data_IF_404100814874
#
_entry.id   IF_404100814874
#
_cell.length_a   1.000
_cell.length_b   1.000
_cell.length_c   1.000
_cell.angle_alpha   90.00
_cell.angle_beta   90.00
_cell.angle_gamma   90.00
#
_symmetry.space_group_name_H-M   'P 1'
#
loop_
_entity.id
_entity.type
_entity.pdbx_description
1 polymer ?
#
# COMPACT_ATOMS: atom_id res chain seq x y z
N UNK A 1 -25.23 22.26 -22.76
CA UNK A 1 -23.96 20.86 -22.34
C UNK A 1 -22.80 21.29 -22.77
N UNK A 2 -22.08 21.83 -21.93
CA UNK A 2 -20.30 21.86 -22.19
C UNK A 2 -19.43 20.77 -21.67
N UNK A 3 -18.80 20.63 -22.71
CA UNK A 3 -17.99 19.79 -22.97
C UNK A 3 -16.71 19.94 -21.59
N UNK A 4 -16.32 19.38 -20.99
CA UNK A 4 -15.13 19.32 -19.89
C UNK A 4 -13.87 18.95 -20.63
N UNK A 5 -13.35 19.90 -21.13
CA UNK A 5 -11.91 19.31 -21.50
C UNK A 5 -11.49 18.09 -20.70
N UNK A 6 -11.18 17.31 -21.58
CA UNK A 6 -10.30 15.93 -20.84
C UNK A 6 -8.94 16.22 -20.83
N UNK A 7 -8.83 16.23 -19.52
CA UNK A 7 -6.95 16.31 -19.30
C UNK A 7 -6.12 15.23 -19.92
N UNK A 8 -5.90 15.22 -21.00
CA UNK A 8 -4.83 14.65 -21.35
C UNK A 8 -3.48 14.96 -20.81
N UNK A 9 -3.42 14.13 -19.35
CA UNK A 9 -1.79 14.83 -18.79
C UNK A 9 -0.84 13.26 -19.04
N UNK A 10 -0.10 13.42 -19.84
CA UNK A 10 0.87 12.88 -19.93
C UNK A 10 1.30 11.51 -19.12
N UNK A 11 1.30 10.66 -19.86
CA UNK A 11 1.62 9.22 -20.02
C UNK A 11 3.28 9.80 -20.47
N UNK A 12 4.66 10.24 -19.60
CA UNK A 12 5.09 10.22 -19.59
C UNK A 12 5.77 8.51 -19.57
N UNK A 13 6.01 8.19 -20.74
CA UNK A 13 6.52 6.33 -21.38
C UNK A 13 7.39 6.36 -19.71
N UNK A 14 7.16 5.23 -18.76
CA UNK A 14 7.94 5.07 -17.85
C UNK A 14 9.65 4.60 -18.33
N UNK A 15 9.52 3.97 -19.44
CA UNK A 15 11.04 3.88 -20.16
C UNK A 15 11.43 4.42 -20.41
N UNK A 16 10.90 5.60 -21.04
CA UNK A 16 11.51 7.43 -21.48
C UNK A 16 11.83 7.92 -20.46
N UNK A 17 11.36 7.66 -19.40
CA UNK A 17 12.38 8.46 -17.77
C UNK A 17 13.57 8.09 -17.64
N UNK A 18 13.13 6.50 -16.78
CA UNK A 18 14.11 5.54 -16.85
C UNK A 18 15.56 5.60 -17.90
N UNK A 19 15.05 5.78 -19.36
CA UNK A 19 15.95 5.58 -20.26
C UNK A 19 16.73 6.61 -19.69
N UNK A 20 16.19 8.08 -20.09
CA UNK A 20 16.93 9.17 -19.45
C UNK A 20 17.47 9.26 -18.14
N UNK A 21 16.59 8.69 -17.24
CA UNK A 21 17.63 8.32 -15.85
C UNK A 21 19.66 7.37 -16.22
N UNK A 22 19.63 6.21 -16.85
CA UNK A 22 20.26 5.26 -17.61
C UNK A 22 21.56 6.61 -18.35
N UNK A 23 20.89 6.84 -19.72
CA UNK A 23 21.57 8.02 -20.38
C UNK A 23 22.35 9.35 -19.20
N UNK A 24 21.76 9.79 -18.01
CA UNK A 24 22.09 10.53 -17.56
C UNK A 24 23.48 9.94 -16.53
N UNK A 25 22.75 8.76 -16.38
CA UNK A 25 23.52 7.84 -15.83
C UNK A 25 25.35 7.57 -16.26
N UNK A 26 25.14 7.31 -17.67
CA UNK A 26 25.86 7.13 -18.54
C UNK A 26 27.09 8.31 -18.74
N UNK A 27 26.42 8.96 -19.01
CA UNK A 27 27.06 10.43 -18.91
C UNK A 27 27.89 11.08 -18.14
N UNK A 28 27.22 10.93 -16.94
CA UNK A 28 28.05 11.08 -15.21
C UNK A 28 28.89 10.19 -15.25
N UNK A 29 28.99 8.64 -15.63
CA UNK A 29 29.54 7.55 -15.22
C UNK A 29 31.17 7.58 -15.82
N UNK A 30 31.05 7.57 -17.24
CA UNK A 30 31.76 7.06 -18.20
C UNK A 30 31.52 5.77 -18.37
N UNK A 31 30.66 5.41 -17.79
CA UNK A 31 30.71 3.80 -17.89
C UNK A 31 29.12 3.52 -18.42
N UNK A 32 29.24 2.62 -19.02
CA UNK A 32 27.90 1.59 -19.55
C UNK A 32 27.49 0.28 -18.41
N UNK A 33 26.43 0.62 -17.69
CA UNK A 33 26.06 -0.06 -16.13
C UNK A 33 25.66 -1.35 -17.33
N UNK A 34 25.03 -1.55 -18.90
CA UNK A 34 24.70 -2.20 -19.13
C UNK A 34 26.01 -3.13 -19.81
N UNK A 35 27.16 -2.67 -19.37
CA UNK A 35 28.72 -3.79 -19.76
C UNK A 35 29.22 -4.45 -18.45
N UNK A 36 28.13 -4.09 -17.40
CA UNK A 36 28.37 -5.07 -16.05
C UNK A 36 28.77 -6.66 -16.55
N UNK A 37 29.34 -7.20 -15.41
CA UNK A 37 29.67 -8.86 -15.64
C UNK A 37 28.43 -9.34 -15.06
N UNK A 38 27.90 -8.29 -14.42
CA UNK A 38 26.91 -9.11 -13.14
C UNK A 38 25.41 -9.08 -14.17
N UNK A 39 25.30 -8.21 -15.23
CA UNK A 39 24.04 -7.85 -15.99
C UNK A 39 23.68 -9.16 -17.00
N UNK A 40 24.29 -10.17 -17.14
CA UNK A 40 24.04 -11.35 -17.65
C UNK A 40 23.43 -12.10 -16.71
N UNK A 41 23.83 -12.45 -15.45
CA UNK A 41 23.56 -13.10 -14.31
C UNK A 41 21.90 -13.08 -14.02
N UNK A 42 21.75 -11.47 -13.80
CA UNK A 42 20.79 -10.65 -12.93
C UNK A 42 19.75 -11.02 -14.19
N UNK A 43 20.34 -10.81 -15.67
CA UNK A 43 19.12 -10.82 -16.21
C UNK A 43 18.72 -12.50 -16.69
N UNK A 44 19.55 -13.21 -16.03
CA UNK A 44 18.86 -14.70 -15.70
C UNK A 44 17.54 -14.57 -14.39
N UNK A 45 17.86 -13.56 -13.61
CA UNK A 45 16.90 -14.09 -12.43
C UNK A 45 15.22 -13.29 -12.54
N UNK A 46 14.59 -14.42 -12.07
CA UNK A 46 13.01 -14.90 -12.65
C UNK A 46 12.09 -14.50 -11.10
N UNK A 47 13.11 -14.36 -9.86
CA UNK A 47 12.61 -14.05 -8.11
C UNK A 47 13.21 -12.89 -7.97
N UNK A 48 12.57 -11.94 -6.97
CA UNK A 48 13.46 -11.45 -5.79
C UNK A 48 14.54 -12.13 -5.19
N UNK A 49 14.48 -13.78 -5.33
CA UNK A 49 15.31 -14.14 -4.19
C UNK A 49 15.95 -14.73 -5.23
N UNK A 50 16.25 -14.71 -6.70
CA UNK A 50 17.10 -15.31 -6.96
C UNK A 50 18.46 -14.14 -7.34
N UNK A 51 17.46 -12.84 -7.68
CA UNK A 51 18.48 -11.48 -7.67
C UNK A 51 19.52 -11.49 -6.42
N UNK A 52 18.17 -11.71 -5.34
CA UNK A 52 19.21 -11.81 -3.55
C UNK A 52 20.47 -13.02 -3.79
N UNK A 53 20.52 -13.98 -4.06
CA UNK A 53 21.32 -15.32 -4.31
C UNK A 53 22.25 -14.73 -5.16
N UNK A 54 22.17 -14.24 -6.36
CA UNK A 54 23.24 -13.64 -7.48
C UNK A 54 24.05 -12.30 -6.32
N UNK A 55 23.41 -11.35 -5.73
CA UNK A 55 23.90 -10.33 -5.10
C UNK A 55 24.47 -11.42 -3.85
N UNK A 56 24.36 -12.42 -3.19
CA UNK A 56 25.21 -12.70 -2.22
C UNK A 56 26.25 -13.41 -2.34
N UNK A 57 26.41 -13.92 -4.10
CA UNK A 57 27.47 -14.82 -4.41
C UNK A 57 28.51 -13.99 -4.41
N UNK A 58 28.36 -12.65 -4.56
CA UNK A 58 29.33 -11.36 -5.36
C UNK A 58 30.29 -11.07 -3.80
N UNK A 59 29.35 -11.40 -2.95
CA UNK A 59 29.48 -10.42 -1.22
C UNK A 59 30.11 -11.82 -0.07
N UNK A 60 31.17 -13.15 -0.43
CA UNK A 60 30.85 -14.41 0.26
C UNK A 60 31.53 -13.66 1.74
N UNK A 61 32.34 -12.88 2.01
CA UNK A 61 32.92 -12.76 2.97
C UNK A 61 32.38 -11.36 3.75
N UNK A 62 30.64 -11.28 3.71
CA UNK A 62 29.72 -10.29 4.65
C UNK A 62 28.61 -10.89 5.16
N UNK A 63 28.36 -12.58 4.49
CA UNK A 63 27.74 -13.48 6.09
C UNK A 63 28.53 -14.36 6.62
N UNK A 64 29.88 -13.86 6.91
CA UNK A 64 30.89 -13.83 8.23
C UNK A 64 31.09 -13.18 9.20
N UNK A 65 30.05 -11.93 8.81
CA UNK A 65 30.31 -10.70 10.11
C UNK A 65 28.97 -10.82 10.12
N UNK A 66 28.82 -11.08 11.50
CA UNK A 66 27.42 -10.52 12.73
C UNK A 66 26.67 -9.48 12.07
N UNK A 67 27.29 -7.95 11.89
CA UNK A 67 27.04 -6.77 11.29
C UNK A 67 26.51 -7.15 10.08
N UNK A 68 27.03 -8.25 9.01
CA UNK A 68 27.15 -7.71 7.45
C UNK A 68 26.10 -8.71 6.51
N UNK A 69 25.45 -9.67 7.38
CA UNK A 69 23.98 -10.48 7.19
C UNK A 69 23.26 -9.66 8.01
N UNK A 70 23.06 -9.35 8.98
CA UNK A 70 22.00 -7.81 9.56
C UNK A 70 21.86 -6.49 8.61
N UNK A 71 23.19 -6.03 7.84
CA UNK A 71 22.45 -5.06 6.91
C UNK A 71 22.55 -5.25 5.34
N UNK A 72 22.73 -6.31 5.16
CA UNK A 72 22.68 -7.28 3.67
C UNK A 72 20.74 -7.40 3.80
N UNK A 73 20.59 -8.27 4.75
CA UNK A 73 19.37 -8.23 5.13
C UNK A 73 18.11 -7.30 4.96
N UNK A 74 18.55 -6.19 5.97
CA UNK A 74 17.35 -4.93 6.28
C UNK A 74 17.24 -4.30 5.03
N UNK A 75 18.24 -3.59 4.01
CA UNK A 75 18.66 -3.46 2.75
C UNK A 75 18.01 -3.52 1.63
N UNK A 76 19.35 -4.50 0.89
CA UNK A 76 19.17 -5.53 -0.18
C UNK A 76 17.80 -5.37 -0.72
N UNK A 77 17.57 -6.42 0.67
CA UNK A 77 15.90 -7.44 -0.03
C UNK A 77 14.80 -6.50 -0.42
N UNK A 78 14.70 -4.82 0.64
CA UNK A 78 13.64 -4.28 0.63
C UNK A 78 13.94 -3.82 -0.73
N UNK A 79 15.04 -3.54 -0.99
CA UNK A 79 15.54 -2.34 -2.13
C UNK A 79 14.89 -3.74 -3.83
N UNK A 80 15.19 -4.65 -3.09
CA UNK A 80 15.35 -5.72 -4.45
C UNK A 80 13.47 -6.21 -4.80
N UNK A 81 12.81 -6.05 -3.81
CA UNK A 81 11.85 -6.01 -3.51
C UNK A 81 10.87 -5.32 -4.23
N UNK A 82 10.93 -4.02 -3.86
CA UNK A 82 10.49 -2.87 -4.71
C UNK A 82 10.97 -2.89 -6.22
N UNK A 83 12.11 -2.96 -6.03
CA UNK A 83 12.69 -2.75 -7.76
C UNK A 83 11.76 -3.51 -8.59
N UNK A 84 11.76 -5.44 -8.34
CA UNK A 84 11.44 -6.53 -8.52
C UNK A 84 9.43 -6.06 -8.73
N UNK A 85 9.12 -5.43 -7.86
CA UNK A 85 7.54 -5.07 -8.35
C UNK A 85 7.65 -4.15 -8.82
N UNK A 86 8.18 -2.80 -9.01
CA UNK A 86 7.73 -1.94 -10.35
C UNK A 86 7.85 -2.39 -11.50
N UNK A 87 8.92 -3.67 -11.81
CA UNK A 87 9.30 -3.61 -12.77
C UNK A 87 8.51 -4.72 -13.52
N UNK A 88 7.88 -5.26 -12.53
CA UNK A 88 7.00 -6.16 -13.31
C UNK A 88 5.35 -5.27 -13.30
N UNK A 89 5.21 -4.30 -12.55
CA UNK A 89 4.00 -3.55 -12.67
C UNK A 89 4.10 -2.69 -14.03
N UNK A 90 5.38 -2.37 -14.82
CA UNK A 90 5.77 -1.12 -15.75
C UNK A 90 6.22 -2.27 -16.72
N UNK A 91 6.77 -3.56 -16.81
CA UNK A 91 7.05 -4.49 -17.95
C UNK A 91 5.53 -5.00 -18.30
N UNK A 92 5.10 -4.13 -19.36
CA UNK A 92 4.00 -4.70 -19.89
C UNK A 92 3.96 -6.61 -20.11
N UNK A 93 3.52 -7.38 -19.13
CA UNK A 93 3.39 -8.57 -19.36
C UNK A 93 4.30 -9.88 -20.05
N UNK A 94 5.96 -10.08 -19.89
CA UNK A 94 6.59 -11.07 -19.92
C UNK A 94 7.70 -10.62 -19.04
N UNK A 95 7.88 -11.47 -18.03
CA UNK A 95 9.18 -11.73 -17.10
C UNK A 95 10.05 -10.34 -16.41
N UNK A 96 10.30 -11.01 -15.10
CA UNK A 96 10.94 -9.84 -14.58
C UNK A 96 12.86 -9.08 -15.03
N UNK A 97 12.38 -8.76 -16.39
CA UNK A 97 13.62 -8.78 -17.23
C UNK A 97 13.38 -7.12 -17.28
N UNK A 98 13.06 -6.38 -16.54
CA UNK A 98 13.01 -4.93 -16.86
C UNK A 98 14.58 -4.58 -16.27
N UNK A 99 15.11 -3.95 -17.89
CA UNK A 99 17.02 -3.80 -18.08
C UNK A 99 17.49 -2.95 -17.08
N UNK A 100 16.28 -1.88 -16.89
CA UNK A 100 16.43 -0.91 -15.11
C UNK A 100 16.97 -1.70 -13.88
N UNK A 101 16.01 -2.49 -13.84
CA UNK A 101 16.43 -2.86 -12.16
C UNK A 101 17.71 -3.57 -12.26
N UNK A 102 17.98 -4.40 -13.35
CA UNK A 102 19.40 -4.94 -13.36
C UNK A 102 20.59 -4.38 -13.46
N UNK A 103 20.12 -3.05 -13.58
CA UNK A 103 21.14 -1.86 -13.80
C UNK A 103 21.50 -1.40 -12.12
N UNK A 104 20.14 -1.28 -11.37
CA UNK A 104 20.27 -0.89 -10.09
C UNK A 104 20.92 -2.00 -9.31
N UNK A 105 20.77 -3.20 -9.28
CA UNK A 105 21.26 -4.38 -8.70
C UNK A 105 23.21 -4.60 -9.53
N UNK A 106 23.59 -4.15 -10.18
CA UNK A 106 24.61 -4.14 -10.81
C UNK A 106 25.49 -3.07 -9.99
N UNK A 107 24.86 -2.39 -9.67
CA UNK A 107 24.91 -0.82 -9.42
C UNK A 107 25.30 -0.93 -7.23
N UNK A 108 24.35 -1.54 -6.84
CA UNK A 108 24.50 -2.29 -5.68
C UNK A 108 25.58 -3.20 -5.21
N UNK A 109 26.03 -4.30 -5.96
CA UNK A 109 27.11 -5.22 -6.11
C UNK A 109 28.42 -4.34 -6.21
N UNK A 110 28.62 -3.22 -6.91
CA UNK A 110 29.67 -2.44 -6.86
C UNK A 110 30.16 -1.71 -5.55
N UNK A 111 28.99 -1.21 -5.09
CA UNK A 111 28.79 -0.39 -3.79
C UNK A 111 29.28 -1.18 -2.65
N UNK A 112 29.01 -2.23 -2.59
CA UNK A 112 28.86 -3.46 -1.38
C UNK A 112 30.30 -3.94 -1.62
N UNK A 113 30.83 -4.33 -2.52
CA UNK A 113 32.38 -5.11 -3.58
C UNK A 113 33.11 -3.60 -2.46
N UNK A 114 32.78 -2.47 -3.19
CA UNK A 114 33.50 -1.28 -2.36
C UNK A 114 33.93 -1.08 -1.21
N UNK A 115 32.28 -1.66 -0.33
CA UNK A 115 32.73 -1.56 1.01
C UNK A 115 33.55 -2.30 1.68
N UNK A 116 33.76 -3.53 0.73
CA UNK A 116 34.62 -4.60 1.41
C UNK A 116 35.98 -4.10 1.37
N UNK A 117 36.14 -3.32 0.27
CA UNK A 117 37.67 -2.99 0.19
C UNK A 117 38.35 -1.50 0.96
N UNK A 118 37.28 -0.76 2.18
CA UNK A 118 37.44 0.19 2.51
C UNK A 118 38.03 -0.27 4.43
N UNK A 119 38.39 -1.89 4.34
CA UNK A 119 38.36 -2.13 5.96
C UNK A 119 39.04 -1.27 6.70
N UNK A 120 39.96 -0.44 6.48
CA UNK A 120 40.61 0.08 7.24
C UNK A 120 40.50 1.07 7.58
N UNK A 121 39.91 1.87 7.43
CA UNK A 121 39.52 3.21 8.42
C UNK A 121 37.66 3.41 8.67
N UNK A 122 37.43 3.77 10.03
CA UNK A 122 36.52 3.69 10.48
C UNK A 122 35.19 4.27 10.48
N UNK A 123 35.83 5.91 10.38
CA UNK A 123 35.04 7.31 9.90
C UNK A 123 34.98 7.09 8.51
N UNK A 124 35.26 6.30 8.02
CA UNK A 124 34.94 6.40 6.24
C UNK A 124 33.59 5.60 6.26
N UNK A 125 33.91 4.61 7.15
CA UNK A 125 32.20 3.65 6.87
C UNK A 125 31.22 3.78 7.58
N UNK A 126 31.03 4.67 8.64
CA UNK A 126 30.08 5.28 8.66
C UNK A 126 29.08 6.49 7.55
N UNK A 127 29.88 7.17 7.13
CA UNK A 127 28.93 7.72 6.06
C UNK A 127 28.20 7.35 4.69
N UNK A 128 29.27 5.81 4.52
CA UNK A 128 28.40 4.90 3.70
C UNK A 128 27.38 4.20 4.42
N UNK A 129 27.41 3.84 5.37
CA UNK A 129 26.75 3.56 6.36
C UNK A 129 25.43 4.43 6.29
N UNK A 130 25.75 5.59 6.41
CA UNK A 130 24.36 6.78 6.83
C UNK A 130 23.89 7.15 5.04
N UNK A 131 24.65 6.95 3.53
CA UNK A 131 23.70 6.69 2.44
C UNK A 131 22.79 5.86 2.63
N UNK A 132 23.42 4.20 2.82
CA UNK A 132 22.47 2.74 2.74
C UNK A 132 21.02 3.48 3.80
N UNK A 133 21.33 3.65 4.56
CA UNK A 133 20.08 4.12 5.92
C UNK A 133 19.55 4.75 4.92
N UNK A 134 19.93 6.00 4.59
CA UNK A 134 19.14 7.02 3.87
C UNK A 134 18.26 6.00 3.03
N UNK A 135 18.66 5.46 2.07
CA UNK A 135 18.17 4.60 0.88
C UNK A 135 17.08 3.36 1.39
N UNK A 136 17.33 2.87 2.87
CA UNK A 136 16.94 1.67 3.45
C UNK A 136 15.43 2.50 3.52
N UNK A 137 15.24 3.33 4.83
CA UNK A 137 14.26 3.80 4.91
C UNK A 137 13.10 4.32 4.22
N UNK A 138 13.68 4.81 3.03
CA UNK A 138 12.89 4.88 1.93
C UNK A 138 11.85 3.76 0.92
N UNK A 139 13.31 2.68 0.71
CA UNK A 139 12.52 1.55 0.22
C UNK A 139 11.57 0.96 1.43
N UNK A 140 11.74 0.55 2.47
CA UNK A 140 11.18 0.17 3.41
C UNK A 140 9.88 1.17 3.22
N UNK A 141 9.47 2.44 2.72
CA UNK A 141 8.30 2.70 3.38
C UNK A 141 7.68 2.74 1.41
N UNK A 142 8.52 2.28 0.52
CA UNK A 142 7.69 1.93 -0.75
C UNK A 142 7.36 0.56 -0.79
N UNK A 143 7.69 -0.79 -0.25
CA UNK A 143 7.49 -1.72 0.06
C UNK A 143 5.54 -1.79 0.15
N UNK A 144 5.64 -0.92 1.01
CA UNK A 144 4.21 -1.04 1.83
C UNK A 144 2.82 -0.34 0.80
N UNK A 145 3.78 0.51 -0.38
CA UNK A 145 3.08 0.44 -1.51
C UNK A 145 2.47 -0.49 -2.70
N UNK A 146 3.66 -1.27 -1.82
CA UNK A 146 3.24 -2.39 -3.60
C UNK A 146 2.42 -3.36 -3.10
N UNK A 147 1.53 -2.99 -1.90
CA UNK A 147 0.52 -4.13 -1.60
C UNK A 147 -0.79 -3.00 -1.79
N UNK A 148 -0.77 -1.83 -2.32
CA UNK A 148 -1.41 -0.73 -2.42
C UNK A 148 -1.86 -0.16 -4.05
N UNK A 149 -2.50 -0.17 -4.72
CA UNK A 149 -2.41 0.61 -6.12
C UNK A 149 -1.86 1.59 -5.92
N UNK A 150 -0.82 2.23 -6.45
CA UNK A 150 -0.36 3.68 -6.67
C UNK A 150 -1.13 4.78 -7.05
N UNK A 151 -1.53 5.91 -7.09
CA UNK A 151 -2.06 6.61 -8.09
C UNK A 151 -0.87 7.14 -8.69
N UNK A 152 -1.51 7.86 -9.65
CA UNK A 152 -0.10 8.44 -10.94
C UNK A 152 0.67 9.50 -10.02
N UNK A 153 -0.15 10.17 -9.15
CA UNK A 153 1.11 11.57 -8.81
C UNK A 153 2.24 10.38 -8.35
N UNK A 154 1.69 9.18 -6.98
CA UNK A 154 2.53 8.80 -6.30
C UNK A 154 3.52 8.12 -6.94
N UNK A 155 3.34 7.41 -8.18
CA UNK A 155 3.73 7.00 -8.73
C UNK A 155 4.71 7.88 -9.91
N UNK A 156 4.61 8.65 -10.33
CA UNK A 156 5.47 9.80 -10.64
C UNK A 156 6.66 9.88 -9.55
N UNK A 157 6.50 10.28 -8.01
CA UNK A 157 7.34 10.79 -7.09
C UNK A 157 8.21 9.22 -7.11
N UNK A 158 7.56 8.38 -7.14
CA UNK A 158 8.55 6.87 -6.67
C UNK A 158 9.90 6.83 -7.93
N UNK A 159 9.08 7.39 -9.61
CA UNK A 159 9.98 7.36 -10.57
C UNK A 159 11.32 8.10 -10.39
N UNK A 160 10.68 9.08 -9.89
CA UNK A 160 11.61 10.23 -9.50
C UNK A 160 12.68 9.90 -8.69
N UNK A 161 12.64 9.19 -7.49
CA UNK A 161 13.15 8.90 -6.16
C UNK A 161 14.51 7.69 -7.19
N UNK A 162 13.67 6.94 -7.92
CA UNK A 162 14.54 5.41 -8.51
C UNK A 162 15.13 6.53 -9.32
N UNK A 163 15.34 7.20 -10.32
CA UNK A 163 16.33 7.92 -10.69
C UNK A 163 17.69 8.96 -9.78
N UNK A 164 17.17 9.24 -8.78
CA UNK A 164 17.80 10.17 -8.16
C UNK A 164 18.75 8.52 -7.37
N UNK A 165 18.26 7.64 -6.83
CA UNK A 165 19.18 6.62 -6.10
C UNK A 165 20.28 5.78 -7.22
N UNK A 166 19.54 5.72 -8.64
CA UNK A 166 20.51 5.20 -9.50
C UNK A 166 21.60 6.35 -9.80
N UNK A 167 21.45 8.00 -9.81
CA UNK A 167 22.70 8.70 -9.85
C UNK A 167 23.40 8.30 -9.02
N UNK A 168 23.01 7.73 -7.36
CA UNK A 168 23.69 8.29 -6.33
C UNK A 168 24.77 6.57 -6.33
N UNK A 169 23.88 5.85 -6.70
CA UNK A 169 24.70 4.42 -6.63
C UNK A 169 25.84 4.44 -7.83
N UNK A 170 25.54 4.90 -8.91
CA UNK A 170 26.54 5.28 -10.26
C UNK A 170 27.59 6.58 -10.20
N UNK A 171 27.42 7.20 -9.09
CA UNK A 171 28.52 8.21 -8.57
C UNK A 171 29.36 6.95 -7.84
N UNK A 172 28.58 6.40 -6.66
CA UNK A 172 29.58 5.44 -6.47
C UNK A 172 30.66 4.37 -7.36
N UNK A 173 29.70 3.53 -7.91
CA UNK A 173 29.73 2.64 -8.75
C UNK A 173 31.40 3.16 -9.70
N UNK A 174 31.59 4.40 -10.02
CA UNK A 174 32.21 5.21 -11.11
C UNK A 174 33.73 5.36 -9.62
N UNK A 175 33.85 5.42 -9.26
CA UNK A 175 34.68 5.63 -7.65
C UNK A 175 35.45 4.51 -7.43
N UNK A 176 34.58 3.80 -6.82
CA UNK A 176 34.89 2.14 -6.65
C UNK A 176 36.00 1.84 -7.93
N UNK A 177 35.47 1.70 -8.92
CA UNK A 177 36.31 1.23 -10.01
C UNK A 177 37.29 1.85 -10.27
N UNK A 178 37.68 3.13 -10.09
CA UNK A 178 38.88 4.04 -10.22
C UNK A 178 39.91 3.36 -9.28
N UNK A 179 39.89 2.45 -8.86
CA UNK A 179 41.14 1.72 -7.32
C UNK A 179 41.16 3.24 -6.40
N UNK A 180 40.43 4.09 -6.22
CA UNK A 180 40.38 5.69 -5.48
C UNK A 180 39.39 5.77 -4.78
N UNK A 181 39.22 4.09 -4.18
CA UNK A 181 37.90 4.40 -2.69
C UNK A 181 38.13 5.16 -2.16
N UNK A 182 39.78 4.92 -1.35
CA UNK A 182 40.56 6.03 -0.54
C UNK A 182 40.09 7.47 -0.71
N UNK A 183 40.05 7.53 -2.16
CA UNK A 183 40.00 9.37 -2.53
C UNK A 183 38.53 9.71 -2.40
N UNK A 184 38.05 8.75 -3.11
CA UNK A 184 36.43 9.09 -3.11
C UNK A 184 35.63 8.96 -2.22
N UNK A 185 35.88 8.31 -0.78
CA UNK A 185 35.86 8.25 0.49
C UNK A 185 36.44 9.66 1.13
N UNK A 186 37.50 10.01 0.56
CA UNK A 186 37.96 11.58 0.97
C UNK A 186 37.14 12.42 0.05
N UNK A 187 36.74 12.56 -0.38
CA UNK A 187 35.50 13.32 -1.34
C UNK A 187 34.25 13.36 -0.72
N UNK A 188 33.88 12.16 -0.35
CA UNK A 188 32.70 12.37 0.67
C UNK A 188 32.44 13.31 1.83
N UNK A 189 33.53 13.59 1.83
CA UNK A 189 33.38 14.96 2.55
C UNK A 189 33.69 16.66 2.07
N UNK A 190 33.42 16.52 0.85
CA UNK A 190 33.38 18.00 0.15
C UNK A 190 32.87 18.05 -1.06
N UNK A 191 32.29 17.02 -1.91
CA UNK A 191 31.99 16.83 -3.25
C UNK A 191 30.61 16.91 -2.94
N UNK A 192 29.76 18.09 -3.52
CA UNK A 192 28.59 18.62 -4.06
C UNK A 192 27.59 17.63 -4.58
N UNK A 193 28.25 16.35 -5.47
CA UNK A 193 27.31 16.12 -6.34
C UNK A 193 26.57 15.01 -6.11
N UNK A 194 27.24 14.40 -4.61
CA UNK A 194 26.42 13.37 -4.07
C UNK A 194 25.87 13.76 -3.00
N UNK A 195 26.40 15.01 -2.73
CA UNK A 195 25.37 15.84 -0.86
C UNK A 195 24.07 16.24 -2.04
N UNK A 196 24.14 17.01 -2.95
CA UNK A 196 23.12 17.55 -3.86
C UNK A 196 22.23 16.52 -4.23
N UNK A 197 22.68 15.23 -4.46
CA UNK A 197 21.94 13.70 -4.84
C UNK A 197 21.19 13.46 -3.50
N UNK A 198 21.73 13.35 -2.50
CA UNK A 198 20.99 12.76 -0.88
C UNK A 198 20.07 13.91 -0.74
N UNK A 199 20.54 15.37 -0.96
CA UNK A 199 19.41 16.49 -0.41
C UNK A 199 18.16 16.12 -1.13
N UNK A 200 18.02 16.21 -2.52
CA UNK A 200 17.27 15.70 -3.96
C UNK A 200 16.34 14.48 -3.19
N UNK A 201 16.99 13.56 -2.91
CA UNK A 201 16.54 12.67 -1.84
C UNK A 201 15.79 12.44 -1.07
N UNK A 202 16.37 13.47 -0.07
CA UNK A 202 15.50 14.36 1.14
C UNK A 202 14.03 14.37 1.00
N UNK A 203 14.21 15.71 -0.43
CA UNK A 203 13.47 16.38 -0.77
C UNK A 203 12.13 15.45 -1.53
N UNK A 204 12.87 14.18 -2.50
CA UNK A 204 11.72 13.98 -2.77
C UNK A 204 11.15 12.94 -1.65
N UNK A 205 11.30 12.60 -0.63
CA UNK A 205 11.40 11.50 0.62
C UNK A 205 9.99 12.40 1.19
N UNK A 206 10.25 13.53 1.52
CA UNK A 206 9.32 14.33 1.89
C UNK A 206 8.04 14.40 0.98
N UNK A 207 8.02 14.93 -0.18
CA UNK A 207 7.16 15.60 -0.88
C UNK A 207 6.40 13.74 -1.52
N UNK A 208 6.90 12.81 -1.10
CA UNK A 208 6.40 11.32 -1.18
C UNK A 208 5.61 11.57 0.41
N UNK A 209 6.08 12.03 1.15
CA UNK A 209 4.99 11.92 2.17
C UNK A 209 4.40 12.51 2.24
N UNK A 210 4.24 13.96 1.68
CA UNK A 210 2.88 15.09 1.91
C UNK A 210 1.94 14.72 0.62
N UNK A 211 2.28 14.12 -0.19
CA UNK A 211 1.32 13.14 -1.34
C UNK A 211 0.60 12.03 -0.92
N UNK A 212 0.99 10.97 -0.07
CA UNK A 212 0.17 9.78 0.98
C UNK A 212 -0.55 10.62 1.71
N UNK A 213 -0.33 11.69 2.21
CA UNK A 213 -0.89 12.52 2.83
C UNK A 213 -2.60 12.84 2.52
N UNK A 214 -2.32 13.82 1.07
CA UNK A 214 -3.14 14.39 0.70
C UNK A 214 -3.98 13.28 -0.88
N UNK A 215 -3.85 12.19 -0.71
CA UNK A 215 -4.02 10.98 -0.74
C UNK A 215 -5.32 9.92 0.38
N UNK A 216 -4.95 10.29 1.55
CA UNK A 216 -5.56 9.61 2.62
C UNK A 216 -6.25 10.58 2.65
N UNK A 217 -6.52 11.81 2.88
CA UNK A 217 -7.10 12.85 3.01
C UNK A 217 -8.61 12.48 2.27
N UNK A 218 -7.97 13.06 0.63
CA UNK A 218 -9.42 12.31 -0.07
C UNK A 218 -9.89 10.90 0.12
N UNK A 219 -9.45 10.21 0.50
CA UNK A 219 -9.89 8.61 0.72
C UNK A 219 -11.14 8.56 2.07
N UNK A 220 -10.00 9.65 3.10
CA UNK A 220 -10.97 10.11 4.00
C UNK A 220 -12.19 10.69 3.68
N UNK A 221 -12.27 11.54 2.84
CA UNK A 221 -13.50 12.15 2.43
C UNK A 221 -14.29 11.16 1.73
N UNK A 222 -13.76 10.85 0.94
CA UNK A 222 -14.88 9.80 0.44
C UNK A 222 -15.31 8.75 0.90
N UNK A 223 -14.70 8.67 2.53
CA UNK A 223 -15.55 7.67 3.75
C UNK A 223 -16.68 8.27 4.32
N UNK A 224 -15.96 9.34 4.60
CA UNK A 224 -17.15 10.59 4.98
C UNK A 224 -18.36 10.80 4.27
N UNK A 225 -18.37 10.86 3.20
CA UNK A 225 -20.00 11.20 2.61
C UNK A 225 -20.45 9.45 2.04
N UNK A 226 -19.53 8.86 2.33
CA UNK A 226 -20.06 7.27 2.27
C UNK A 226 -21.09 7.08 3.63
N UNK A 227 -20.37 7.56 4.75
CA UNK A 227 -20.82 7.54 6.50
C UNK A 227 -22.11 8.48 6.12
N UNK A 228 -22.16 9.75 5.81
CA UNK A 228 -23.13 10.95 5.59
C UNK A 228 -24.17 10.02 5.28
N UNK A 229 -23.93 9.16 3.82
CA UNK A 229 -24.96 8.41 2.93
C UNK A 229 -25.74 7.45 3.94
N UNK A 230 -24.67 6.73 5.02
CA UNK A 230 -25.70 5.64 5.95
C UNK A 230 -26.19 6.42 7.04
N UNK A 231 -26.12 7.44 7.64
CA UNK A 231 -26.39 8.18 8.42
C UNK A 231 -28.36 8.47 7.97
N UNK A 232 -28.20 9.37 6.92
CA UNK A 232 -29.25 9.18 6.21
C UNK A 232 -30.30 8.30 6.16
N UNK A 233 -29.89 7.44 5.26
CA UNK A 233 -30.82 5.73 5.44
C UNK A 233 -31.46 5.24 7.04
N UNK A 234 -30.32 5.68 8.02
CA UNK A 234 -30.54 4.80 9.50
C UNK A 234 -31.87 5.67 9.99
N UNK A 235 -31.60 7.41 9.12
CA UNK A 235 -32.84 7.60 10.01
C UNK A 235 -34.17 7.66 9.43
N UNK A 236 -34.17 7.27 8.22
CA UNK A 236 -35.56 7.28 7.26
C UNK A 236 -35.45 5.86 7.66
N UNK A 237 -35.10 5.00 8.29
CA UNK A 237 -35.50 3.29 8.97
C UNK A 237 -35.44 3.81 10.28
N UNK A 238 -35.20 4.85 10.87
CA UNK A 238 -35.58 5.15 12.57
C UNK A 238 -37.21 5.28 12.00
N UNK A 239 -37.28 6.63 10.98
CA UNK A 239 -38.79 6.91 10.87
C UNK A 239 -39.46 5.72 10.96
N UNK A 240 -39.27 4.98 9.32
CA UNK A 240 -40.02 3.73 9.39
C UNK A 240 -40.73 2.73 10.46
N UNK A 241 -39.56 2.98 11.16
CA UNK A 241 -39.80 2.23 12.68
C UNK A 241 -40.34 2.57 13.97
N UNK A 242 -40.66 3.95 13.44
CA UNK A 242 -42.01 4.50 14.54
C UNK A 242 -42.57 4.66 14.00
N UNK A 243 -43.33 4.65 12.58
CA UNK A 243 -44.18 4.79 11.73
C UNK A 243 -44.88 2.77 12.35
N UNK A 244 -44.12 1.82 12.03
CA UNK A 244 -44.63 0.63 12.25
C UNK A 244 -44.82 0.64 14.31
N UNK A 245 -44.45 1.60 14.87
CA UNK A 245 -44.79 1.67 16.25
C UNK A 245 -45.90 1.77 16.70
N UNK A 246 -46.29 2.74 16.12
CA UNK A 246 -47.47 3.36 16.07
C UNK A 246 -48.74 2.31 15.45
N UNK A 247 -48.32 1.83 14.49
CA UNK A 247 -49.54 0.79 14.02
C UNK A 247 -49.69 -0.26 14.69
N UNK A 248 -48.35 -0.92 15.39
CA UNK A 248 -48.73 -2.26 16.55
C UNK A 248 -49.55 -1.67 17.51
N UNK A 249 -49.34 -0.44 18.00
CA UNK A 249 -50.08 0.55 19.15
C UNK A 249 -51.62 0.35 18.73
N UNK A 250 -51.83 0.99 17.75
CA UNK A 250 -53.66 0.84 16.62
C UNK A 250 -53.76 -0.58 16.85
N UNK A 251 -53.02 -1.58 16.28
CA UNK A 251 -53.39 -2.79 16.07
C UNK A 251 -53.78 -3.58 17.94
N UNK A 252 -52.64 -2.78 18.61
CA UNK A 252 -53.40 -3.40 20.11
C UNK A 252 -54.32 -3.48 20.92
N UNK A 253 -54.91 -1.46 20.41
CA UNK A 253 -55.86 -0.88 20.81
C UNK A 253 -57.13 -1.49 20.63
N UNK A 254 -57.29 -2.05 19.07
CA UNK A 254 -58.40 -2.47 18.43
C UNK A 254 -58.51 -4.48 19.07
N UNK A 255 -57.21 -4.76 19.69
CA UNK A 255 -57.51 -6.03 20.19
C UNK A 255 -58.05 -6.28 21.49
N UNK A 256 -57.56 -5.27 22.49
CA UNK A 256 -58.31 -4.89 23.26
C UNK A 256 -59.70 -4.43 23.44
N UNK A 257 -60.24 -4.04 22.72
CA UNK A 257 -61.88 -3.75 22.27
C UNK A 257 -62.06 -5.02 21.96
N UNK A 258 -61.94 -5.81 20.85
CA UNK A 258 -62.50 -7.07 20.22
C UNK A 258 -62.84 -8.05 21.65
N UNK A 259 -61.61 -8.14 22.68
CA UNK A 259 -61.22 -8.90 23.60
C UNK A 259 -62.51 -8.09 25.06
N UNK A 260 -62.83 -7.26 24.65
CA UNK A 260 -63.95 -7.15 25.79
C UNK A 260 -65.44 -7.55 24.98
N UNK A 261 -65.64 -7.50 23.91
CA UNK A 261 -66.42 -7.54 22.67
C UNK A 261 -66.69 -8.88 23.18
N UNK A 262 -65.69 -9.95 23.46
CA UNK A 262 -65.93 -11.21 22.87
C UNK A 262 -66.28 -11.95 24.60
N UNK A 263 -65.66 -11.28 25.83
CA UNK A 263 -65.87 -11.12 26.89
C UNK A 263 -67.63 -11.10 27.10
N UNK A 264 -68.35 -9.86 26.53
CA UNK A 264 -69.50 -9.59 26.45
C UNK A 264 -70.34 -10.79 26.06
N UNK A 265 -70.19 -11.38 24.74
CA UNK A 265 -70.76 -12.60 24.22
C UNK A 265 -70.37 -14.03 24.87
N UNK A 266 -69.60 -13.95 25.56
CA UNK A 266 -68.93 -15.01 26.81
C UNK A 266 -70.39 -14.95 27.80
N UNK A 267 -70.22 -14.01 28.35
CA UNK A 267 -71.24 -13.83 29.24
C UNK A 267 -72.34 -14.00 28.93
N UNK A 268 -72.89 -13.47 27.91
CA UNK A 268 -74.53 -13.57 27.39
C UNK A 268 -74.59 -14.43 26.57
N UNK A 269 -73.51 -15.73 26.42
CA UNK A 269 -74.10 -17.08 25.70
C UNK A 269 -74.18 -17.79 27.27
N UNK A 270 -73.12 -17.92 28.19
CA UNK A 270 -73.58 -18.12 29.56
C UNK A 270 -74.93 -17.94 30.31
N UNK A 271 -75.26 -17.21 30.20
CA UNK A 271 -76.57 -16.59 30.77
C UNK A 271 -77.63 -17.52 29.88
N UNK A 272 -78.08 -17.27 28.52
CA UNK A 272 -78.57 -17.69 27.58
C UNK A 272 -79.07 -19.57 28.21
N UNK A 273 -77.30 -19.95 28.10
CA UNK A 273 -77.44 -21.43 28.66
C UNK A 273 -77.94 -21.90 29.59
N UNK A 274 -77.80 -21.24 30.56
CA UNK A 274 -78.40 -21.36 32.33
C UNK A 274 -79.98 -20.95 31.98
N UNK A 275 -80.53 -20.44 30.92
CA UNK A 275 -81.82 -19.86 31.72
C UNK A 275 -82.57 -20.93 30.47
N UNK A 276 -81.80 -21.68 28.93
CA UNK A 276 -82.22 -22.93 28.39
C UNK A 276 -82.13 -24.24 29.55
N UNK A 277 -81.64 -24.33 30.11
CA UNK A 277 -81.70 -25.04 31.26
C UNK A 277 -82.90 -25.40 32.22
N UNK A 278 -82.53 -24.11 33.09
CA UNK A 278 -83.58 -24.23 33.57
C UNK A 278 -85.09 -23.94 32.89
N UNK A 279 -85.34 -23.90 31.63
CA UNK A 279 -86.58 -24.09 30.83
C UNK A 279 -86.58 -25.54 30.82
N UNK A 280 -85.69 -26.35 30.39
CA UNK A 280 -85.46 -27.66 30.32
C UNK A 280 -86.08 -28.26 31.68
N UNK A 281 -85.13 -27.94 32.48
CA UNK A 281 -86.26 -29.03 34.02
C UNK A 281 -87.20 -28.41 34.08
N UNK A 282 -87.58 -27.30 34.00
CA UNK A 282 -89.47 -26.93 33.94
C UNK A 282 -90.22 -27.68 33.06
N UNK A 283 -89.77 -27.88 31.76
CA UNK A 283 -90.45 -28.70 31.01
C UNK A 283 -90.54 -30.31 31.24
N UNK A 284 -89.28 -30.78 32.13
CA UNK A 284 -89.27 -32.17 32.71
C UNK A 284 -89.97 -32.51 33.43
N UNK A 285 -90.20 -31.62 34.12
CA UNK A 285 -91.21 -31.67 35.39
C UNK A 285 -92.27 -31.32 35.43
N UNK A 286 -92.77 -30.98 33.78
CA UNK A 286 -93.95 -30.78 33.75
C UNK A 286 -94.83 -31.98 33.36
N UNK A 287 -93.61 -32.81 32.81
CA UNK A 287 -94.23 -33.77 31.86
C UNK A 287 -94.25 -35.51 32.90
N UNK A 288 -93.99 -34.96 34.20
CA UNK A 288 -93.94 -36.08 35.17
C UNK A 288 -95.26 -35.92 36.45
N UNK A 289 -95.98 -35.19 35.95
CA UNK A 289 -97.34 -34.84 37.10
C UNK A 289 -98.37 -34.96 35.54
#
# INVERSE_FOLDING_TARGET
MSAVPSTSTSHSNFASVFNAALETYKQKTTNDLASHPLLPSLQSCDSPEAVLAVLREQIPVFSQSQNGDDRFTKWVAPTVNVLCAFSSTLGQGVGLAFPPANVVFAGIGVLLLGLQAAKDTGARQDKLIEIFNRIDRFFHRLEIYIGVTPTMAMTDIVIEIMVEVLTILGIATKEVKRGRLKKYLKRLTGNTDIEDSLNRLDKLTQEEARMASAELLKMTHSVDDGVKGVDDRVKGVDGKVQDVHSDVQGVRGDMQHLGNKVQDIDDRVQTIGSNVDNKLDQVNRSLLL
#
